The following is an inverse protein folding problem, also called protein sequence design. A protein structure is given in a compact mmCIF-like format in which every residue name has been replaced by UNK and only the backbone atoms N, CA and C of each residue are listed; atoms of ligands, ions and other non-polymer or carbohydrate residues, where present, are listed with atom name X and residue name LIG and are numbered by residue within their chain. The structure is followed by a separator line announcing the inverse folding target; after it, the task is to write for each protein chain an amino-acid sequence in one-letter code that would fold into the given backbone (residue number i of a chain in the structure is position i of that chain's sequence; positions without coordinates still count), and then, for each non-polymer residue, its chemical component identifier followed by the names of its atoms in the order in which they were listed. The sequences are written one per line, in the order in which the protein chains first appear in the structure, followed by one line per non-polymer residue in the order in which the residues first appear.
data_IF_258423218442
#
_entry.id   IF_258423218442
#
_cell.length_a   1.000
_cell.length_b   1.000
_cell.length_c   1.000
_cell.angle_alpha   90.00
_cell.angle_beta   90.00
_cell.angle_gamma   90.00
#
_symmetry.space_group_name_H-M   'P 1'
#
loop_
_entity.id
_entity.type
_entity.pdbx_description
1 polymer ?
#
# COMPACT_ATOMS: atom_id res chain seq x y z
N UNK A 1 -29.93 -60.41 -49.10
CA UNK A 1 -28.62 -60.01 -48.85
C UNK A 1 -28.65 -58.80 -48.44
N UNK A 2 -29.44 -57.80 -48.17
CA UNK A 2 -30.06 -56.39 -47.66
C UNK A 2 -29.79 -56.54 -45.69
N UNK A 3 -30.50 -57.63 -45.48
CA UNK A 3 -30.13 -58.12 -44.05
C UNK A 3 -29.26 -58.47 -43.04
N UNK A 4 -27.72 -59.08 -44.51
CA UNK A 4 -26.85 -58.91 -43.79
C UNK A 4 -26.15 -58.26 -43.48
N UNK A 5 -25.91 -57.15 -44.55
CA UNK A 5 -25.26 -55.92 -44.90
C UNK A 5 -25.40 -54.98 -43.48
N UNK A 6 -26.73 -54.40 -43.24
CA UNK A 6 -27.01 -54.14 -41.89
C UNK A 6 -26.56 -54.75 -40.52
N UNK A 7 -26.56 -56.05 -40.15
CA UNK A 7 -25.91 -56.42 -39.41
C UNK A 7 -24.50 -56.61 -39.13
N UNK A 8 -23.70 -56.38 -40.17
CA UNK A 8 -22.50 -56.46 -40.45
C UNK A 8 -21.90 -54.62 -40.02
N UNK A 9 -22.70 -53.46 -40.62
CA UNK A 9 -22.34 -52.40 -40.37
C UNK A 9 -22.83 -51.46 -38.80
N UNK A 10 -23.55 -52.46 -38.03
CA UNK A 10 -23.87 -52.50 -36.58
C UNK A 10 -22.62 -53.08 -36.13
N UNK A 11 -22.31 -54.00 -35.86
CA UNK A 11 -20.92 -54.80 -35.47
C UNK A 11 -19.83 -54.10 -35.84
N UNK A 12 -19.14 -53.24 -36.66
CA UNK A 12 -18.22 -52.42 -37.13
C UNK A 12 -18.67 -51.09 -36.48
N UNK A 13 -19.81 -50.68 -36.24
CA UNK A 13 -19.56 -49.54 -34.66
C UNK A 13 -19.22 -49.85 -33.30
N UNK A 14 -19.57 -51.01 -33.13
CA UNK A 14 -19.10 -51.84 -31.52
C UNK A 14 -17.35 -51.78 -31.66
N UNK A 15 -16.93 -52.04 -32.67
CA UNK A 15 -15.29 -51.88 -32.11
C UNK A 15 -14.05 -50.94 -32.65
N UNK A 16 -15.34 -49.56 -32.85
CA UNK A 16 -14.72 -48.16 -32.88
C UNK A 16 -14.22 -47.17 -31.35
N UNK A 17 -14.73 -48.43 -30.37
CA UNK A 17 -14.74 -47.62 -29.15
C UNK A 17 -13.35 -47.92 -28.24
N UNK A 18 -12.28 -48.70 -28.46
CA UNK A 18 -11.77 -49.10 -27.78
C UNK A 18 -10.09 -49.09 -28.25
N UNK A 19 -10.19 -47.79 -28.20
CA UNK A 19 -8.70 -47.47 -28.74
C UNK A 19 -8.53 -46.62 -27.03
N UNK A 20 -7.80 -47.62 -26.15
CA UNK A 20 -6.93 -47.69 -25.39
C UNK A 20 -5.84 -46.69 -25.69
N UNK A 21 -5.65 -45.56 -25.74
CA UNK A 21 -4.86 -44.65 -25.67
C UNK A 21 -3.93 -45.16 -24.74
N UNK A 22 -2.22 -45.66 -24.92
CA UNK A 22 -1.52 -46.18 -23.90
C UNK A 22 -1.21 -44.64 -23.00
N UNK A 23 -1.33 -44.74 -22.28
CA UNK A 23 -1.13 -43.22 -20.73
C UNK A 23 0.10 -43.17 -20.78
N UNK A 24 0.22 -42.15 -21.48
CA UNK A 24 1.66 -40.89 -21.56
C UNK A 24 1.84 -41.28 -20.17
N UNK A 25 1.18 -40.85 -19.01
CA UNK A 25 1.65 -40.72 -17.92
C UNK A 25 1.89 -42.56 -17.04
N UNK A 26 2.43 -42.81 -16.16
CA UNK A 26 2.12 -44.09 -15.35
C UNK A 26 1.21 -44.00 -14.18
N UNK A 27 0.97 -42.07 -13.70
CA UNK A 27 -0.03 -42.11 -12.95
C UNK A 27 -1.26 -41.39 -13.47
N UNK A 28 -2.28 -41.55 -13.00
CA UNK A 28 -3.68 -41.02 -13.33
C UNK A 28 -3.57 -39.32 -13.40
N UNK A 29 -4.02 -38.74 -13.87
CA UNK A 29 -4.08 -37.18 -13.69
C UNK A 29 -4.64 -36.57 -12.22
N UNK A 30 -5.20 -37.02 -11.27
CA UNK A 30 -6.18 -37.04 -10.42
C UNK A 30 -4.84 -37.49 -9.09
N UNK A 31 -4.22 -38.92 -9.71
CA UNK A 31 -2.87 -39.44 -8.72
C UNK A 31 -1.78 -38.67 -8.70
N UNK A 32 -1.76 -37.55 -9.62
CA UNK A 32 -0.36 -36.64 -10.13
C UNK A 32 -0.76 -35.54 -9.56
N UNK A 33 -2.27 -34.87 -9.62
CA UNK A 33 -2.09 -33.51 -8.73
C UNK A 33 -2.21 -33.76 -7.33
N UNK A 34 -2.72 -35.09 -6.94
CA UNK A 34 -2.49 -35.13 -5.27
C UNK A 34 -1.09 -35.55 -4.34
N UNK A 35 -0.26 -36.12 -5.60
CA UNK A 35 1.24 -35.77 -5.45
C UNK A 35 1.81 -34.48 -5.33
N UNK A 36 1.67 -33.50 -6.22
CA UNK A 36 2.10 -32.46 -6.16
C UNK A 36 1.49 -31.53 -5.23
N UNK A 37 0.54 -31.47 -4.79
CA UNK A 37 -0.05 -30.66 -3.93
C UNK A 37 -0.14 -31.42 -2.35
N UNK A 38 0.08 -32.60 -2.41
CA UNK A 38 0.70 -33.08 -0.83
C UNK A 38 2.78 -32.62 -0.59
N UNK A 39 3.38 -32.74 -1.63
CA UNK A 39 4.96 -31.94 -1.67
C UNK A 39 4.87 -30.64 -1.71
N UNK A 40 3.53 -29.95 -1.40
CA UNK A 40 4.06 -28.60 -0.88
C UNK A 40 3.50 -28.98 0.48
N UNK A 41 2.32 -29.30 0.46
CA UNK A 41 2.32 -29.71 2.29
C UNK A 41 3.20 -29.76 3.06
N UNK A 42 3.81 -30.90 2.35
CA UNK A 42 4.96 -31.65 3.39
C UNK A 42 6.08 -30.26 3.15
N UNK A 43 6.38 -29.57 2.05
CA UNK A 43 7.55 -28.55 2.16
C UNK A 43 7.19 -27.80 2.98
N UNK A 44 6.61 -26.96 3.39
CA UNK A 44 5.53 -25.89 4.72
C UNK A 44 5.56 -26.07 5.43
N UNK A 45 5.00 -27.88 6.23
CA UNK A 45 4.83 -28.28 7.44
C UNK A 45 6.03 -29.10 7.73
N UNK A 46 6.77 -28.91 6.75
CA UNK A 46 7.94 -30.50 7.20
C UNK A 46 8.90 -30.07 8.34
N UNK A 47 9.88 -29.03 8.60
CA UNK A 47 10.49 -28.38 9.41
C UNK A 47 9.64 -27.82 10.69
N UNK A 48 8.51 -27.58 11.23
CA UNK A 48 7.89 -27.13 11.71
C UNK A 48 8.85 -25.77 12.05
N UNK A 49 9.24 -24.81 10.89
CA UNK A 49 9.66 -23.20 10.97
C UNK A 49 8.84 -22.27 10.67
N UNK A 50 9.04 -20.93 11.00
CA UNK A 50 8.58 -19.84 10.08
C UNK A 50 8.79 -19.23 8.86
N UNK A 51 7.45 -19.27 8.24
CA UNK A 51 7.85 -18.87 7.00
C UNK A 51 7.57 -16.95 6.75
N UNK A 52 8.15 -16.42 6.05
CA UNK A 52 8.29 -14.79 5.92
C UNK A 52 7.49 -15.02 4.58
N UNK A 53 6.40 -14.13 4.31
CA UNK A 53 5.48 -14.11 3.33
C UNK A 53 5.55 -12.38 2.91
N UNK A 54 6.50 -11.70 2.02
CA UNK A 54 6.48 -10.57 1.63
C UNK A 54 5.35 -10.37 0.67
N UNK A 55 4.29 -9.47 1.37
CA UNK A 55 2.85 -9.38 1.00
C UNK A 55 3.04 -7.96 0.33
N UNK A 56 2.34 -7.89 -0.80
CA UNK A 56 2.00 -6.53 -1.43
C UNK A 56 0.31 -6.41 -1.89
N UNK A 57 -0.31 -6.10 -1.25
CA UNK A 57 -2.02 -5.69 -1.27
C UNK A 57 -2.57 -5.70 -1.63
N UNK A 58 -1.55 -4.68 -3.00
CA UNK A 58 -2.81 -3.64 -4.11
C UNK A 58 -1.50 -3.79 -5.22
N UNK A 59 -2.11 -4.15 -6.12
CA UNK A 59 -1.28 -3.68 -8.02
C UNK A 59 -2.33 -2.22 -8.04
N UNK A 60 -1.37 -1.31 -8.63
CA UNK A 60 -2.08 -0.43 -9.54
C UNK A 60 -2.21 -0.92 -10.94
N UNK A 61 -3.21 -1.03 -11.41
CA UNK A 61 -3.88 -1.02 -12.77
C UNK A 61 -3.87 -0.01 -13.70
N UNK A 62 -3.06 0.20 -14.73
CA UNK A 62 -3.29 1.36 -15.37
C UNK A 62 -5.12 1.33 -16.31
N UNK A 63 -5.66 1.96 -15.62
CA UNK A 63 -7.20 2.22 -16.53
C UNK A 63 -8.26 1.82 -15.38
N UNK A 64 -8.04 1.02 -14.40
CA UNK A 64 -9.29 -0.12 -13.30
C UNK A 64 -9.36 0.93 -12.25
N UNK A 65 -8.03 2.18 -11.50
CA UNK A 65 -8.54 2.49 -10.56
C UNK A 65 -7.96 3.81 -10.22
N UNK A 66 -7.92 4.39 -11.85
CA UNK A 66 -8.00 5.60 -11.94
C UNK A 66 -9.03 5.87 -12.64
N UNK A 67 -10.09 6.54 -11.24
CA UNK A 67 -11.30 6.72 -11.69
C UNK A 67 -11.69 7.56 -12.59
N UNK A 68 -12.04 7.81 -13.80
CA UNK A 68 -12.39 8.52 -14.91
C UNK A 68 -12.03 9.88 -15.04
N UNK A 69 -12.59 10.06 -13.70
CA UNK A 69 -12.29 12.10 -12.64
C UNK A 69 -11.47 12.55 -12.42
N UNK A 70 -10.60 11.87 -12.23
CA UNK A 70 -8.81 12.51 -12.11
C UNK A 70 -8.08 13.18 -13.55
N UNK A 71 -8.52 13.61 -14.40
CA UNK A 71 -7.68 13.69 -15.43
C UNK A 71 -7.49 15.31 -15.02
N UNK A 72 -7.48 16.37 -13.99
CA UNK A 72 -7.60 17.46 -13.38
C UNK A 72 -6.37 17.48 -12.70
N UNK A 73 -6.04 16.05 -12.02
CA UNK A 73 -4.84 16.36 -11.14
C UNK A 73 -3.30 16.59 -11.65
N UNK A 74 -3.73 15.63 -12.77
CA UNK A 74 -1.93 15.87 -13.59
C UNK A 74 -2.59 16.22 -15.05
N UNK A 75 -1.79 17.34 -15.29
CA UNK A 75 -2.42 17.97 -16.65
C UNK A 75 -2.43 17.12 -17.87
N UNK A 76 -1.49 16.23 -18.14
CA UNK A 76 -1.75 15.19 -19.06
C UNK A 76 -1.85 13.81 -19.02
N UNK A 77 -2.71 12.98 -19.40
CA UNK A 77 -2.63 11.49 -19.21
C UNK A 77 -1.53 10.80 -19.86
N UNK A 78 -0.50 11.20 -20.48
CA UNK A 78 1.02 10.72 -20.77
C UNK A 78 1.87 11.12 -19.73
N UNK A 79 1.57 11.74 -18.65
CA UNK A 79 2.88 12.23 -17.53
C UNK A 79 2.52 11.82 -16.13
N UNK A 80 1.45 10.50 -16.48
CA UNK A 80 1.20 10.18 -14.95
C UNK A 80 2.39 9.22 -14.25
N UNK A 81 2.75 9.66 -13.39
CA UNK A 81 4.02 8.64 -13.06
C UNK A 81 3.58 6.93 -13.39
N UNK A 82 3.58 6.12 -13.65
CA UNK A 82 3.31 4.69 -13.62
C UNK A 82 3.14 3.92 -11.72
N UNK A 83 2.45 4.19 -11.44
CA UNK A 83 2.48 3.79 -10.28
C UNK A 83 2.20 2.45 -10.13
N UNK A 84 2.74 1.75 -9.52
CA UNK A 84 2.39 0.05 -10.32
C UNK A 84 1.90 -0.30 -9.00
N UNK A 85 1.95 0.18 -7.66
CA UNK A 85 1.35 0.01 -6.41
C UNK A 85 0.70 0.97 -5.48
N UNK A 86 -0.08 1.30 -4.95
CA UNK A 86 -0.64 2.43 -4.20
C UNK A 86 -0.38 2.37 -2.63
N UNK A 87 -0.14 0.92 -1.97
CA UNK A 87 0.77 0.79 -1.11
C UNK A 87 1.75 -0.01 -1.32
N UNK A 88 3.12 0.16 -0.46
CA UNK A 88 3.91 -0.98 -0.11
C UNK A 88 3.82 -2.17 0.12
N UNK A 89 4.97 -2.80 0.60
CA UNK A 89 4.97 -4.34 0.66
C UNK A 89 4.62 -4.33 2.51
N UNK A 90 4.61 -5.62 3.02
CA UNK A 90 4.32 -5.81 4.67
C UNK A 90 5.03 -7.16 4.70
N UNK A 91 5.42 -7.49 5.91
CA UNK A 91 5.77 -8.82 6.34
C UNK A 91 4.58 -9.71 7.06
N UNK A 92 4.33 -10.91 6.87
CA UNK A 92 3.98 -11.78 7.82
C UNK A 92 4.53 -12.98 7.98
N UNK A 93 4.67 -13.32 9.09
CA UNK A 93 5.33 -14.27 9.50
C UNK A 93 4.35 -15.58 9.93
N UNK A 94 4.27 -16.64 8.87
CA UNK A 94 3.45 -17.65 8.99
C UNK A 94 3.97 -19.17 9.35
N UNK A 95 3.41 -19.74 10.21
CA UNK A 95 3.60 -21.47 10.41
C UNK A 95 2.56 -22.11 10.53
N UNK A 96 3.00 -23.27 9.07
CA UNK A 96 1.87 -24.19 8.82
C UNK A 96 1.76 -25.38 9.88
N UNK A 97 0.70 -26.08 10.70
CA UNK A 97 0.81 -27.05 10.70
C UNK A 97 -0.72 -27.81 10.34
N UNK A 98 -0.56 -29.30 10.35
CA UNK A 98 -2.31 -29.96 10.27
C UNK A 98 -3.17 -29.25 9.52
N UNK A 99 -2.69 -28.50 8.14
CA UNK A 99 -3.97 -27.77 7.79
C UNK A 99 -4.05 -26.74 8.34
N UNK A 100 -3.76 -25.63 9.03
CA UNK A 100 -3.60 -24.84 9.49
C UNK A 100 -2.59 -23.81 9.48
N UNK A 101 -2.54 -22.67 9.14
CA UNK A 101 -1.59 -21.50 9.04
C UNK A 101 -2.03 -20.41 10.49
N UNK A 102 -0.64 -20.53 11.21
CA UNK A 102 -0.89 -18.74 12.58
C UNK A 102 -0.30 -18.04 11.69
N UNK A 103 -1.04 -16.97 11.54
CA UNK A 103 0.12 -15.59 10.71
C UNK A 103 -0.14 -14.45 12.35
N UNK A 104 0.99 -13.67 11.90
CA UNK A 104 1.42 -12.83 12.73
C UNK A 104 2.09 -11.47 12.07
N UNK A 105 1.89 -10.53 11.92
CA UNK A 105 2.51 -9.39 10.95
C UNK A 105 3.22 -7.88 11.50
N UNK A 106 3.64 -7.12 11.28
CA UNK A 106 4.24 -6.03 11.78
C UNK A 106 2.96 -5.01 11.61
N UNK A 107 2.02 -5.64 10.63
CA UNK A 107 0.59 -4.49 11.30
C UNK A 107 -0.12 -4.27 12.01
N UNK A 108 -0.04 -3.65 12.95
CA UNK A 108 -1.04 -3.62 14.24
C UNK A 108 -2.50 -4.39 14.29
N UNK A 109 -2.87 -4.91 15.08
CA UNK A 109 -3.80 -5.65 14.63
C UNK A 109 -4.45 -5.81 16.00
N UNK A 110 -5.94 -6.35 16.42
CA UNK A 110 -6.67 -6.49 17.76
C UNK A 110 -5.87 -7.36 18.56
N UNK A 111 -5.27 -8.39 17.42
CA UNK A 111 -4.88 -9.63 17.71
C UNK A 111 -3.22 -9.55 17.87
N UNK A 112 -2.42 -10.47 18.06
CA UNK A 112 -0.59 -10.16 17.57
C UNK A 112 -0.38 -11.43 16.56
N UNK A 113 -1.10 -12.31 16.48
CA UNK A 113 -1.51 -13.12 15.89
C UNK A 113 -2.73 -14.27 15.79
N UNK A 114 -2.78 -14.52 14.76
CA UNK A 114 -4.37 -15.55 14.53
C UNK A 114 -4.30 -16.71 13.84
N UNK A 115 -4.93 -17.48 13.04
CA UNK A 115 -5.04 -18.89 12.80
C UNK A 115 -6.14 -19.18 11.97
N UNK A 116 -5.85 -19.43 10.76
CA UNK A 116 -7.01 -19.66 9.83
C UNK A 116 -6.53 -20.98 9.15
N UNK A 117 -7.72 -21.52 8.42
CA UNK A 117 -7.22 -23.33 7.80
C UNK A 117 -6.92 -22.73 6.11
N UNK A 118 -5.62 -23.42 5.80
CA UNK A 118 -5.56 -23.29 4.55
C UNK A 118 -5.80 -23.98 3.49
N UNK A 119 -5.62 -24.25 2.39
CA UNK A 119 -5.88 -25.56 1.34
C UNK A 119 -4.80 -25.09 0.22
N UNK A 120 -4.81 -26.46 -0.64
CA UNK A 120 -4.40 -26.49 -2.03
C UNK A 120 -5.87 -26.70 -2.95
N UNK A 121 -5.94 -26.15 -4.06
CA UNK A 121 -6.23 -26.86 -4.94
C UNK A 121 -5.36 -26.73 -6.41
N UNK A 122 -5.90 -27.74 -7.50
CA UNK A 122 -5.36 -27.59 -8.83
C UNK A 122 -6.21 -27.08 -9.80
N UNK A 123 -6.37 -25.83 -9.89
CA UNK A 123 -7.10 -25.27 -11.58
C UNK A 123 -5.87 -25.69 -12.77
N UNK A 124 -5.66 -24.54 -13.40
CA UNK A 124 -4.45 -24.17 -14.44
C UNK A 124 -3.24 -24.49 -13.23
N UNK A 125 -3.15 -23.52 -12.39
CA UNK A 125 -2.03 -23.46 -12.04
C UNK A 125 -2.43 -24.03 -10.05
N UNK A 126 -1.01 -24.52 -9.35
CA UNK A 126 -1.48 -25.33 -7.93
C UNK A 126 -1.89 -23.67 -7.07
N UNK A 127 -2.88 -23.67 -6.40
CA UNK A 127 -3.14 -22.19 -5.82
C UNK A 127 -3.48 -22.75 -4.31
N UNK A 128 -2.26 -21.69 -3.17
CA UNK A 128 -2.60 -21.83 -1.80
C UNK A 128 -3.61 -20.70 -1.73
N UNK A 129 -4.80 -21.17 -0.42
CA UNK A 129 -5.59 -20.20 -0.43
C UNK A 129 -6.23 -20.19 0.98
N UNK A 130 -5.97 -19.44 1.59
CA UNK A 130 -6.75 -19.30 3.30
C UNK A 130 -7.76 -18.74 3.39
N UNK A 131 -8.77 -20.08 3.84
CA UNK A 131 -10.32 -20.10 3.54
C UNK A 131 -11.06 -19.32 4.82
N UNK A 132 -10.30 -19.30 6.30
CA UNK A 132 -10.78 -18.96 7.82
C UNK A 132 -10.27 -17.58 7.66
N UNK A 133 -11.68 -17.13 7.92
CA UNK A 133 -11.12 -15.31 8.79
C UNK A 133 -9.99 -15.43 9.47
N UNK A 134 -9.22 -15.01 9.79
CA UNK A 134 -8.21 -14.23 10.33
C UNK A 134 -7.91 -12.86 10.30
N UNK A 135 -7.80 -12.23 11.43
CA UNK A 135 -7.94 -10.26 11.68
C UNK A 135 -6.34 -9.83 10.82
N UNK A 136 -5.11 -11.00 11.33
CA UNK A 136 -3.93 -10.66 10.93
C UNK A 136 -4.01 -10.95 9.53
N UNK A 137 -3.98 -12.49 8.75
CA UNK A 137 -3.79 -12.52 7.93
C UNK A 137 -4.95 -11.71 6.65
N UNK A 138 -5.81 -11.59 6.71
CA UNK A 138 -7.01 -10.97 5.76
C UNK A 138 -6.98 -8.98 6.21
N UNK A 139 -6.05 -9.20 7.07
CA UNK A 139 -6.29 -7.09 7.31
C UNK A 139 -6.43 -6.76 5.77
N UNK A 140 -5.76 -7.14 4.77
CA UNK A 140 -5.82 -6.31 3.73
C UNK A 140 -6.90 -6.65 2.88
N UNK A 141 -7.67 -7.76 2.93
CA UNK A 141 -8.40 -8.37 2.19
C UNK A 141 -9.72 -8.50 2.36
N UNK A 142 -9.88 -8.16 4.17
CA UNK A 142 -11.46 -8.20 4.57
C UNK A 142 -12.36 -6.62 4.79
N UNK A 143 -13.51 -7.00 3.87
CA UNK A 143 -14.04 -6.07 3.39
C UNK A 143 -14.84 -5.60 5.24
N UNK A 144 -14.94 -4.04 5.47
CA UNK A 144 -15.53 -3.10 6.72
C UNK A 144 -16.47 -2.29 5.62
N UNK A 145 -17.12 -1.60 6.80
CA UNK A 145 -18.23 -0.31 6.36
C UNK A 145 -17.35 0.73 5.98
N UNK A 146 -16.30 0.91 6.48
CA UNK A 146 -14.83 1.81 5.38
C UNK A 146 -14.72 1.19 4.79
N UNK A 147 -14.35 0.15 4.22
CA UNK A 147 -13.61 -0.38 2.97
C UNK A 147 -14.17 -0.94 2.04
N UNK A 148 -15.17 -0.72 1.91
CA UNK A 148 -16.16 -1.51 0.78
C UNK A 148 -15.68 -2.29 -0.04
N UNK A 149 -14.30 -2.17 -0.37
CA UNK A 149 -13.85 -3.45 -1.62
C UNK A 149 -12.64 -3.55 -0.92
N UNK A 150 -12.64 -3.80 0.20
CA UNK A 150 -10.94 -3.97 1.17
C UNK A 150 -9.79 -3.08 1.01
N UNK A 151 -8.78 -3.34 1.45
CA UNK A 151 -7.59 -2.91 0.93
C UNK A 151 -6.70 -3.55 -0.05
N UNK A 152 -7.55 -4.12 -0.88
CA UNK A 152 -7.08 -4.49 -2.19
C UNK A 152 -5.79 -6.18 -1.66
N UNK A 153 -6.25 -6.75 -1.18
CA UNK A 153 -5.34 -7.83 -0.09
C UNK A 153 -6.19 -8.89 -1.01
N UNK A 154 -5.26 -9.93 -1.21
CA UNK A 154 -5.33 -11.52 -1.32
C UNK A 154 -5.42 -12.53 -0.54
N UNK A 155 -6.60 -13.38 -0.80
CA UNK A 155 -6.38 -14.99 -0.08
C UNK A 155 -6.44 -15.92 -0.68
N UNK A 156 -5.82 -16.27 -1.95
CA UNK A 156 -5.55 -16.67 -2.91
C UNK A 156 -4.63 -16.88 -4.10
N UNK A 157 -3.21 -17.80 -3.50
CA UNK A 157 -1.92 -17.44 -4.07
C UNK A 157 -1.52 -18.47 -5.18
N UNK A 158 -1.56 -17.93 -6.41
CA UNK A 158 -1.31 -19.23 -7.41
C UNK A 158 0.62 -19.27 -7.23
N UNK A 159 0.60 -20.58 -6.98
CA UNK A 159 2.40 -21.19 -6.99
C UNK A 159 3.12 -21.33 -8.04
N UNK A 160 3.69 -20.04 -8.47
CA UNK A 160 4.43 -20.08 -9.89
C UNK A 160 5.71 -20.58 -9.91
N UNK A 161 6.40 -20.75 -8.40
CA UNK A 161 7.69 -21.03 -9.09
C UNK A 161 8.02 -21.64 -7.49
N UNK A 162 8.99 -22.98 -7.51
CA UNK A 162 9.62 -23.66 -6.14
C UNK A 162 10.91 -23.20 -6.26
N UNK A 163 11.68 -22.05 -5.26
CA UNK A 163 13.50 -22.25 -5.87
C UNK A 163 13.87 -21.89 -3.91
N UNK A 164 14.67 -22.65 -4.27
CA UNK A 164 15.63 -22.22 -3.22
C UNK A 164 14.85 -22.60 -1.58
N UNK A 165 13.91 -23.12 -1.50
CA UNK A 165 13.06 -24.12 -0.68
C UNK A 165 12.17 -22.70 0.02
N UNK A 166 11.91 -21.97 -1.10
CA UNK A 166 10.86 -21.09 -1.04
C UNK A 166 10.04 -21.16 -2.20
N UNK A 167 8.85 -20.19 -2.13
CA UNK A 167 7.99 -20.06 -3.50
C UNK A 167 7.93 -18.63 -3.82
N UNK A 168 7.23 -18.65 -5.10
CA UNK A 168 7.31 -17.47 -5.68
C UNK A 168 5.49 -17.41 -5.77
N UNK A 169 4.76 -16.63 -5.33
CA UNK A 169 3.89 -16.58 -5.36
C UNK A 169 2.82 -15.50 -6.25
N UNK A 170 1.94 -15.76 -6.97
CA UNK A 170 1.65 -14.75 -7.31
C UNK A 170 0.20 -14.21 -7.19
N UNK A 171 -0.21 -13.53 -6.61
CA UNK A 171 -2.26 -12.97 -6.06
C UNK A 171 -3.02 -13.10 -7.54
N UNK A 172 -3.95 -14.38 -6.85
CA UNK A 172 -5.35 -14.50 -8.06
C UNK A 172 -5.97 -13.90 -8.34
N UNK A 173 -6.23 -12.36 -8.04
CA UNK A 173 -6.77 -11.02 -7.84
C UNK A 173 -6.22 -10.14 -8.71
N UNK A 174 -5.26 -10.02 -7.98
CA UNK A 174 -4.14 -8.72 -7.98
C UNK A 174 -3.00 -8.65 -8.84
N UNK A 175 -2.47 -10.46 -9.27
CA UNK A 175 -1.56 -10.80 -10.06
C UNK A 175 -0.13 -9.86 -9.23
N UNK A 176 -0.10 -9.57 -8.23
CA UNK A 176 1.28 -9.56 -7.60
C UNK A 176 1.87 -10.33 -7.49
N UNK A 177 3.16 -9.80 -7.42
CA UNK A 177 4.19 -11.33 -7.26
C UNK A 177 4.72 -10.94 -6.25
N UNK A 178 4.41 -12.27 -4.85
CA UNK A 178 4.84 -12.08 -3.57
C UNK A 178 6.14 -13.46 -3.53
N UNK A 179 6.51 -13.32 -2.17
CA UNK A 179 7.93 -14.49 -1.70
C UNK A 179 7.56 -14.89 -0.76
N UNK A 180 7.13 -16.28 -0.20
CA UNK A 180 7.53 -17.29 0.69
C UNK A 180 8.65 -17.90 0.91
N UNK A 181 8.92 -17.75 2.09
CA UNK A 181 10.57 -17.66 2.32
C UNK A 181 10.82 -18.29 3.59
N UNK A 182 12.11 -19.30 3.91
CA UNK A 182 12.47 -19.68 5.58
C UNK A 182 12.39 -18.49 5.91
N UNK A 183 11.72 -18.14 7.27
CA UNK A 183 12.51 -17.31 8.16
C UNK A 183 13.13 -17.65 8.82
N UNK A 184 14.76 -17.00 8.98
CA UNK A 184 16.06 -18.02 9.99
C UNK A 184 15.85 -17.23 11.12
N UNK A 185 15.28 -16.19 11.40
CA UNK A 185 15.80 -15.58 12.75
C UNK A 185 14.06 -16.14 13.49
N UNK A 186 14.31 -15.39 14.71
CA UNK A 186 13.24 -15.21 15.69
C UNK A 186 12.17 -14.95 15.22
N UNK A 187 11.23 -15.06 15.69
CA UNK A 187 9.78 -14.35 14.50
C UNK A 187 9.29 -13.23 15.20
N UNK A 188 9.53 -12.75 16.51
CA UNK A 188 9.28 -11.78 17.57
C UNK A 188 10.40 -11.12 17.59
N UNK A 189 11.78 -11.14 17.26
CA UNK A 189 13.25 -10.19 16.78
C UNK A 189 13.20 -9.65 15.52
N UNK A 190 12.52 -10.31 13.97
CA UNK A 190 12.34 -10.13 13.17
C UNK A 190 11.29 -8.95 13.42
N UNK A 191 10.30 -9.09 14.00
CA UNK A 191 8.88 -8.05 13.38
C UNK A 191 8.58 -6.94 14.17
N UNK A 192 10.12 -7.17 15.54
CA UNK A 192 10.53 -6.02 16.38
C UNK A 192 11.36 -5.17 15.55
N UNK A 193 12.17 -6.05 14.57
CA UNK A 193 13.14 -4.84 13.58
C UNK A 193 12.63 -4.49 13.26
N UNK A 194 11.30 -5.26 11.84
CA UNK A 194 11.13 -4.39 11.24
C UNK A 194 9.80 -3.16 11.64
N UNK A 195 9.46 -2.88 12.83
CA UNK A 195 8.84 -2.02 13.78
C UNK A 195 9.47 -0.84 14.10
N UNK A 196 10.76 -1.00 14.04
CA UNK A 196 11.83 -0.60 14.42
C UNK A 196 12.04 0.58 13.16
N UNK A 197 12.38 -0.16 11.90
CA UNK A 197 12.88 0.35 11.02
C UNK A 197 11.78 1.25 10.50
N UNK A 198 10.64 0.95 10.54
CA UNK A 198 9.51 1.89 10.14
C UNK A 198 9.17 2.97 11.00
N UNK A 199 9.25 2.87 12.63
CA UNK A 199 9.53 3.94 13.38
C UNK A 199 10.83 4.95 12.97
N UNK A 200 12.16 5.00 12.44
CA UNK A 200 13.17 5.76 11.91
C UNK A 200 12.89 6.02 10.83
N UNK A 201 11.57 5.87 10.15
CA UNK A 201 11.39 6.25 8.92
C UNK A 201 10.36 7.16 8.59
N UNK A 202 9.66 7.25 9.98
CA UNK A 202 8.33 8.38 10.12
C UNK A 202 8.59 9.85 10.04
N UNK A 203 7.63 10.68 9.56
CA UNK A 203 8.15 12.13 9.09
C UNK A 203 9.62 12.61 8.80
N UNK A 204 10.44 11.38 8.10
CA UNK A 204 11.47 11.89 7.37
C UNK A 204 11.19 12.09 6.17
N UNK A 205 12.30 12.89 5.80
CA UNK A 205 12.62 13.78 3.77
C UNK A 205 13.90 12.72 3.95
N UNK A 206 14.42 13.26 2.66
CA UNK A 206 15.68 12.81 2.40
C UNK A 206 16.15 13.68 1.40
N UNK A 207 17.62 13.89 1.82
CA UNK A 207 18.35 14.77 1.09
C UNK A 207 19.01 14.23 -0.33
N UNK A 208 18.90 14.92 -1.81
CA UNK A 208 19.24 14.33 -2.68
C UNK A 208 20.06 13.66 -3.05
N UNK A 209 20.36 12.61 -3.93
CA UNK A 209 21.13 11.83 -4.05
C UNK A 209 21.87 11.69 -5.68
N UNK A 210 23.56 11.61 -5.89
CA UNK A 210 23.42 11.64 -6.72
C UNK A 210 24.05 10.32 -7.38
N UNK A 211 23.62 9.83 -8.64
CA UNK A 211 23.54 8.48 -9.47
C UNK A 211 24.23 8.80 -10.63
N UNK A 212 25.67 8.04 -10.95
CA UNK A 212 25.68 8.21 -11.86
C UNK A 212 25.84 9.48 -12.62
N UNK A 213 26.12 10.89 -11.98
CA UNK A 213 26.58 12.50 -11.86
C UNK A 213 25.14 12.72 -12.57
N UNK A 214 23.96 12.54 -12.23
CA UNK A 214 22.80 12.85 -12.17
C UNK A 214 22.14 13.11 -10.89
N UNK A 215 21.66 14.29 -10.28
CA UNK A 215 21.57 14.89 -8.76
C UNK A 215 19.93 13.82 -9.15
N UNK A 216 19.64 13.45 -8.13
CA UNK A 216 18.35 12.67 -7.88
C UNK A 216 17.90 13.67 -6.42
N UNK A 217 16.56 13.69 -6.40
CA UNK A 217 15.66 14.03 -5.04
C UNK A 217 14.95 13.20 -5.44
N UNK A 218 14.63 12.61 -3.40
CA UNK A 218 13.80 11.50 -3.14
C UNK A 218 12.93 12.33 -2.30
N UNK A 219 11.57 11.51 -2.45
CA UNK A 219 10.20 11.80 -1.86
C UNK A 219 10.07 10.55 -1.14
N UNK A 220 10.17 10.31 0.26
CA UNK A 220 10.18 9.36 0.73
C UNK A 220 8.78 9.21 1.36
N UNK A 221 7.59 8.45 1.34
CA UNK A 221 6.14 8.19 1.53
C UNK A 221 6.25 7.39 2.28
N UNK A 222 6.39 7.01 3.67
CA UNK A 222 6.42 6.19 4.60
C UNK A 222 5.33 5.89 5.21
N UNK A 223 4.15 6.03 5.12
CA UNK A 223 2.66 5.61 5.19
C UNK A 223 2.35 4.49 4.31
N UNK A 224 2.61 4.98 2.85
CA UNK A 224 2.37 4.30 1.71
C UNK A 224 3.48 3.07 1.68
N UNK A 225 4.50 3.46 2.07
CA UNK A 225 5.71 2.56 1.86
C UNK A 225 6.35 2.65 0.62
N UNK A 226 6.22 3.82 -0.22
CA UNK A 226 6.63 4.16 -1.47
C UNK A 226 7.76 4.96 -1.61
N UNK A 227 8.56 5.17 -2.54
CA UNK A 227 9.58 6.37 -2.99
C UNK A 227 9.92 6.87 -3.92
N UNK A 228 9.54 8.03 -4.08
CA UNK A 228 9.82 8.62 -5.31
C UNK A 228 11.18 9.09 -5.55
N UNK A 229 11.54 9.25 -7.37
CA UNK A 229 12.82 9.31 -7.92
C UNK A 229 12.67 10.45 -8.34
N UNK A 230 13.20 11.50 -8.38
CA UNK A 230 12.74 12.85 -9.30
C UNK A 230 13.84 13.45 -9.81
N UNK A 231 14.38 13.51 -11.06
CA UNK A 231 15.59 13.75 -11.79
C UNK A 231 15.18 14.66 -12.97
N UNK A 232 16.31 14.98 -13.78
CA UNK A 232 16.16 15.56 -15.01
C UNK A 232 15.75 16.92 -14.79
N UNK A 233 15.68 17.82 -13.77
CA UNK A 233 15.48 18.90 -13.52
C UNK A 233 13.81 19.02 -13.77
N UNK A 234 13.45 17.97 -12.91
CA UNK A 234 11.95 17.59 -12.00
C UNK A 234 11.11 16.83 -13.59
N UNK A 235 11.64 16.75 -14.75
CA UNK A 235 11.23 16.15 -16.07
C UNK A 235 10.64 14.47 -15.47
N UNK A 236 11.73 14.11 -14.78
CA UNK A 236 11.62 12.92 -14.75
C UNK A 236 10.86 12.50 -13.59
N UNK A 237 9.74 11.42 -13.13
CA UNK A 237 9.37 10.98 -11.97
C UNK A 237 9.47 9.58 -12.14
N UNK A 238 9.91 8.83 -11.07
CA UNK A 238 9.82 7.38 -10.77
C UNK A 238 9.31 6.69 -9.25
N UNK A 239 8.04 6.50 -8.90
CA UNK A 239 7.68 6.08 -8.32
C UNK A 239 7.64 4.32 -7.35
N UNK A 240 8.66 3.92 -6.72
CA UNK A 240 7.88 2.62 -6.60
C UNK A 240 7.64 2.35 -5.06
N UNK A 241 6.65 1.21 -5.15
CA UNK A 241 6.99 0.43 -4.00
C UNK A 241 8.22 0.34 -2.81
N UNK A 242 8.24 -0.19 -1.70
CA UNK A 242 8.85 -0.95 -1.25
C UNK A 242 8.50 -1.73 -0.06
N UNK A 243 8.76 -2.93 0.45
CA UNK A 243 8.68 -3.58 2.15
C UNK A 243 9.87 -3.49 2.87
N UNK A 244 9.73 -3.21 4.10
CA UNK A 244 10.89 -3.07 5.13
C UNK A 244 11.68 -4.58 5.19
N UNK A 245 12.94 -4.14 5.73
CA UNK A 245 13.84 -4.98 5.49
C UNK A 245 14.29 -5.30 7.12
N UNK A 246 15.08 -6.15 7.41
CA UNK A 246 15.66 -6.28 8.87
C UNK A 246 16.95 -4.87 8.57
N UNK A 247 17.17 -4.72 7.47
CA UNK A 247 18.18 -3.76 7.29
C UNK A 247 17.72 -2.31 6.81
N UNK A 248 16.88 -1.95 5.81
CA UNK A 248 16.02 -0.97 5.46
C UNK A 248 15.02 -1.64 4.66
N UNK A 249 15.17 -0.92 3.53
CA UNK A 249 14.09 -0.97 2.83
C UNK A 249 14.42 -1.48 1.29
N UNK A 250 13.40 -2.72 0.83
CA UNK A 250 13.78 -2.88 -0.79
C UNK A 250 12.39 -2.69 -1.55
N UNK A 251 13.07 -2.33 -2.77
CA UNK A 251 12.22 -1.71 -3.87
C UNK A 251 11.58 -3.21 -4.39
N UNK A 252 10.05 -2.77 -4.48
CA UNK A 252 9.64 -3.82 -5.39
C UNK A 252 9.95 -4.02 -6.91
N UNK A 253 9.79 -3.04 -7.55
CA UNK A 253 10.48 -2.89 -8.80
C UNK A 253 12.45 -1.90 -8.70
N UNK A 254 13.28 -2.16 -9.08
CA UNK A 254 14.36 -1.46 -9.35
C UNK A 254 14.33 0.03 -10.08
N UNK A 255 14.76 0.85 -10.05
CA UNK A 255 14.45 1.97 -10.50
C UNK A 255 16.27 2.20 -11.52
N UNK A 256 16.28 1.87 -12.61
CA UNK A 256 17.81 2.30 -13.16
C UNK A 256 17.51 4.11 -13.58
N UNK A 257 18.80 4.55 -13.52
CA UNK A 257 19.50 5.97 -13.29
C UNK A 257 20.62 5.93 -14.01
N UNK A 258 20.78 6.58 -15.22
CA UNK A 258 22.16 6.93 -15.82
C UNK A 258 22.56 5.26 -15.68
N UNK A 259 22.15 4.18 -15.97
CA UNK A 259 23.26 2.88 -16.32
C UNK A 259 22.94 2.42 -14.76
N UNK A 260 22.93 3.01 -13.44
CA UNK A 260 22.94 2.51 -12.25
C UNK A 260 21.32 2.01 -11.82
N UNK A 261 21.70 0.74 -10.99
CA UNK A 261 20.62 0.22 -10.80
C UNK A 261 20.32 0.53 -9.26
N UNK A 262 19.18 0.69 -8.53
CA UNK A 262 18.69 0.77 -7.23
C UNK A 262 17.59 -0.12 -7.02
N UNK A 263 17.54 -0.83 -5.92
CA UNK A 263 16.67 -2.44 -5.59
C UNK A 263 16.65 -2.12 -4.12
N UNK A 264 18.11 -1.78 -3.68
CA UNK A 264 17.50 -1.18 -1.76
C UNK A 264 18.64 -0.41 -0.91
N UNK A 265 17.90 -0.20 0.03
CA UNK A 265 18.60 0.99 0.60
C UNK A 265 18.63 0.24 2.07
N UNK A 266 19.75 -0.04 2.82
CA UNK A 266 19.94 -0.07 4.03
C UNK A 266 19.88 1.36 5.09
N UNK A 267 19.24 1.04 6.25
CA UNK A 267 19.82 1.95 7.70
C UNK A 267 20.77 2.30 7.73
N UNK A 268 21.79 3.29 7.81
CA UNK A 268 23.23 3.20 8.57
C UNK A 268 23.15 2.56 9.86
N UNK A 269 24.22 2.56 10.59
CA UNK A 269 24.37 2.23 12.18
C UNK A 269 23.91 3.53 13.31
N UNK A 270 24.07 4.66 12.72
CA UNK A 270 23.58 5.56 13.36
C UNK A 270 21.79 6.02 12.90
N UNK A 271 21.43 5.17 12.51
CA UNK A 271 19.75 5.02 11.29
C UNK A 271 19.57 6.92 10.97
N UNK A 272 20.54 7.38 10.76
CA UNK A 272 20.99 8.91 10.36
C UNK A 272 20.48 9.26 8.83
N UNK A 273 20.51 7.60 7.58
CA UNK A 273 20.15 7.82 6.26
C UNK A 273 19.85 6.74 5.60
N UNK A 274 19.81 6.54 4.52
CA UNK A 274 19.75 5.70 3.90
C UNK A 274 20.72 5.58 2.86
N UNK A 275 21.44 3.83 2.85
CA UNK A 275 22.75 3.94 1.92
C UNK A 275 22.31 2.66 1.08
N UNK A 276 22.61 2.63 -0.40
CA UNK A 276 22.97 1.54 -0.59
C UNK A 276 23.73 0.26 -0.31
N UNK A 277 23.80 -0.94 -0.53
CA UNK A 277 23.94 -1.81 0.22
C UNK A 277 25.52 -2.04 -0.12
N UNK A 278 26.31 -1.46 -0.81
CA UNK A 278 27.69 -1.12 -1.34
C UNK A 278 28.50 0.51 -0.78
N UNK A 279 27.14 1.14 0.19
CA UNK A 279 27.54 2.30 0.66
C UNK A 279 27.92 3.78 -0.34
N UNK A 280 27.46 2.90 -1.67
CA UNK A 280 28.56 4.25 -2.69
C UNK A 280 27.46 5.87 -2.88
N UNK A 281 25.98 5.04 -2.63
CA UNK A 281 25.24 6.14 -2.42
C UNK A 281 24.25 6.55 -1.11
N UNK A 282 24.36 7.94 -0.59
CA UNK A 282 23.97 7.90 0.95
C UNK A 282 22.76 8.83 0.75
N UNK A 283 21.62 9.03 1.48
CA UNK A 283 20.24 9.97 1.97
C UNK A 283 20.66 10.12 2.90
N UNK A 284 20.57 11.14 3.46
CA UNK A 284 20.72 11.62 5.08
C UNK A 284 18.89 11.94 5.12
N UNK A 285 18.55 11.43 6.30
CA UNK A 285 17.61 12.35 6.87
C UNK A 285 17.64 13.42 7.07
N UNK A 286 16.08 14.36 6.93
CA UNK A 286 15.92 15.39 7.08
C UNK A 286 14.63 15.45 7.79
N UNK A 287 14.69 15.58 9.34
CA UNK A 287 13.17 15.92 10.38
C UNK A 287 12.58 16.67 10.03
N UNK A 288 11.17 16.35 9.80
CA UNK A 288 9.99 17.46 9.79
C UNK A 288 10.06 18.57 11.12
N UNK A 289 9.97 19.81 10.64
CA UNK A 289 9.97 20.37 11.86
C UNK A 289 8.45 20.36 12.45
N UNK A 290 7.34 20.18 11.84
CA UNK A 290 6.02 19.88 12.07
C UNK A 290 6.17 18.31 12.69
N UNK A 291 6.38 17.85 13.68
CA UNK A 291 6.11 16.25 14.61
C UNK A 291 4.51 16.21 14.61
N UNK A 292 4.02 14.94 14.24
CA UNK A 292 2.68 14.89 14.84
C UNK A 292 2.57 14.37 16.50
N UNK A 293 1.51 15.08 16.85
CA UNK A 293 1.60 14.27 18.36
C UNK A 293 1.53 12.94 18.52
N UNK A 294 2.35 12.69 19.30
CA UNK A 294 2.74 11.10 19.50
C UNK A 294 1.72 10.49 20.46
N UNK A 295 0.72 10.65 20.88
CA UNK A 295 -0.46 10.19 22.09
C UNK A 295 -1.39 9.56 21.30
N UNK A 296 -1.73 8.53 21.67
CA UNK A 296 -2.42 7.77 20.47
C UNK A 296 -4.49 8.85 20.61
N UNK A 297 -4.84 9.44 19.08
CA UNK A 297 -5.94 9.97 19.64
C UNK A 297 -5.47 11.33 19.89
N UNK A 298 -4.72 11.74 19.84
CA UNK A 298 -3.95 13.32 19.35
C UNK A 298 -4.20 13.79 17.93
N UNK A 299 -4.75 14.66 17.60
CA UNK A 299 -4.58 15.32 16.63
C UNK A 299 -4.47 16.82 16.17
N UNK A 300 -3.67 17.38 14.86
CA UNK A 300 -3.47 18.68 15.03
C UNK A 300 -4.80 19.07 13.92
N UNK A 301 -5.30 20.16 14.73
CA UNK A 301 -6.39 20.40 14.16
C UNK A 301 -6.53 21.76 12.79
N UNK A 302 -6.91 22.03 12.30
CA UNK A 302 -7.29 23.11 10.90
C UNK A 302 -8.55 23.27 10.92
N UNK A 303 -9.06 24.83 10.97
CA UNK A 303 -10.18 25.34 10.81
C UNK A 303 -9.88 26.04 9.32
N UNK A 304 -10.89 25.94 8.26
CA UNK A 304 -10.93 26.72 7.06
C UNK A 304 -11.79 27.91 7.42
N UNK A 305 -11.78 28.43 8.55
CA UNK A 305 -12.55 29.82 8.84
C UNK A 305 -11.17 31.31 8.48
N UNK A 306 -12.37 32.06 8.55
CA UNK A 306 -11.54 33.56 8.69
C UNK A 306 -10.72 33.75 9.81
N UNK A 307 -9.23 33.93 9.17
CA UNK A 307 -8.59 33.98 10.40
C UNK A 307 -7.38 33.14 10.73
N UNK A 308 -8.31 31.95 10.38
CA UNK A 308 -7.41 30.46 10.65
C UNK A 308 -6.31 30.35 9.36
N UNK A 309 -7.20 30.62 8.35
CA UNK A 309 -6.22 30.35 7.24
C UNK A 309 -6.51 31.45 6.21
N UNK A 310 -5.64 31.61 5.11
CA UNK A 310 -5.73 32.61 4.41
C UNK A 310 -6.49 32.67 3.73
N UNK A 311 -7.43 33.68 3.30
CA UNK A 311 -8.63 33.77 2.41
C UNK A 311 -8.40 33.35 1.39
N UNK A 312 -7.19 33.05 0.34
CA UNK A 312 -7.26 31.75 -0.68
C UNK A 312 -7.89 30.18 -0.54
N UNK A 313 -7.46 30.02 0.56
CA UNK A 313 -7.84 28.17 1.11
C UNK A 313 -9.42 28.39 2.09
N UNK A 314 -9.53 29.71 1.99
CA UNK A 314 -11.07 30.04 2.83
C UNK A 314 -11.94 29.66 1.64
N UNK A 315 -11.61 30.21 0.35
CA UNK A 315 -12.42 30.27 -0.73
C UNK A 315 -12.21 29.18 -1.65
N UNK A 316 -11.20 27.91 -1.94
CA UNK A 316 -11.16 27.41 -1.99
C UNK A 316 -11.60 25.99 -1.25
N UNK A 317 -12.09 25.91 0.30
CA UNK A 317 -12.81 25.10 0.81
C UNK A 317 -14.33 25.46 0.60
N UNK A 318 -14.72 26.81 0.42
CA UNK A 318 -16.09 27.11 0.38
C UNK A 318 -16.46 26.67 -0.96
N UNK A 319 -16.01 26.56 -1.97
CA UNK A 319 -15.83 26.28 -3.30
C UNK A 319 -15.88 24.88 -3.20
N UNK A 320 -15.42 24.08 -2.13
CA UNK A 320 -15.45 22.10 -2.12
C UNK A 320 -17.16 22.32 -1.75
N UNK A 321 -16.86 23.05 -0.25
CA UNK A 321 -18.21 22.89 0.23
C UNK A 321 -19.17 23.01 -0.63
N UNK A 322 -19.60 23.81 -1.21
CA UNK A 322 -20.67 24.31 -2.16
C UNK A 322 -20.99 23.08 -3.13
N UNK A 323 -19.93 22.02 -3.48
CA UNK A 323 -19.72 21.01 -4.45
C UNK A 323 -19.79 19.88 -4.36
N UNK A 324 -19.74 19.80 -2.60
CA UNK A 324 -19.69 18.30 -1.98
C UNK A 324 -21.35 18.70 -1.15
N UNK A 325 -21.89 19.89 -1.32
CA UNK A 325 -23.68 19.54 -1.01
C UNK A 325 -24.69 19.67 -1.58
N UNK A 326 -23.62 19.46 -3.31
CA UNK A 326 -24.93 19.27 -4.18
C UNK A 326 -24.77 17.68 -4.72
N UNK A 327 -23.55 17.21 -4.05
CA UNK A 327 -23.45 15.41 -4.25
C UNK A 327 -24.41 14.35 -3.27
N UNK A 328 -24.35 15.63 -1.96
CA UNK A 328 -24.66 15.05 -1.03
C UNK A 328 -25.88 15.87 -0.11
N UNK A 329 -26.96 15.88 -0.69
CA UNK A 329 -28.67 17.03 -0.02
C UNK A 329 -28.65 16.55 1.21
N UNK A 330 -28.66 17.82 2.17
CA UNK A 330 -28.76 17.21 3.73
C UNK A 330 -27.53 17.16 4.26
N UNK A 331 -26.40 17.14 3.91
CA UNK A 331 -24.90 16.76 4.47
C UNK A 331 -24.19 18.35 4.09
N UNK A 332 -23.59 18.85 5.43
CA UNK A 332 -22.53 19.92 5.40
C UNK A 332 -20.91 19.16 5.75
N UNK A 333 -20.16 19.76 4.93
CA UNK A 333 -18.65 19.36 5.23
C UNK A 333 -18.58 20.11 6.41
N UNK A 334 -18.12 19.68 7.19
CA UNK A 334 -17.09 20.34 8.27
C UNK A 334 -16.26 21.20 8.10
N UNK A 335 -16.13 22.27 8.46
CA UNK A 335 -15.01 23.54 8.76
C UNK A 335 -13.84 23.14 9.29
N UNK A 336 -13.73 21.93 9.98
CA UNK A 336 -12.47 21.50 10.54
C UNK A 336 -12.22 19.92 9.96
N UNK A 337 -10.42 20.26 9.84
CA UNK A 337 -9.88 19.21 8.87
C UNK A 337 -8.94 18.52 10.92
N UNK A 338 -9.05 17.35 10.78
CA UNK A 338 -8.49 16.64 11.37
C UNK A 338 -7.08 15.98 10.97
N UNK A 339 -6.07 16.45 11.55
CA UNK A 339 -4.94 15.52 11.03
C UNK A 339 -4.53 14.34 12.09
N UNK A 340 -5.16 13.73 12.09
CA UNK A 340 -5.05 12.05 12.83
C UNK A 340 -3.82 11.40 12.41
N UNK A 341 -2.83 11.48 13.82
CA UNK A 341 -1.73 10.14 13.95
C UNK A 341 -2.21 9.03 14.60
N UNK A 342 -2.76 7.89 13.66
CA UNK A 342 -2.70 6.86 13.97
C UNK A 342 -1.78 5.93 14.61
N UNK A 343 -1.53 5.66 15.85
CA UNK A 343 -0.56 4.13 16.23
C UNK A 343 -0.55 3.42 15.58
N UNK A 344 0.45 3.09 14.56
CA UNK A 344 0.85 1.79 14.07
C UNK A 344 -0.05 0.49 13.67
N UNK A 345 -1.26 1.69 12.74
CA UNK A 345 -1.84 0.70 12.08
C UNK A 345 -1.80 1.01 10.63
N UNK A 346 -0.41 0.45 10.34
CA UNK A 346 0.03 1.03 8.62
C UNK A 346 -1.01 0.19 8.14
N UNK A 347 -1.30 0.70 6.62
CA UNK A 347 -2.64 -0.41 6.21
C UNK A 347 -4.05 0.17 6.54
N UNK A 348 -4.24 1.37 7.66
CA UNK A 348 -5.16 1.36 8.21
C UNK A 348 -5.43 3.09 9.34
N UNK A 349 -5.70 3.71 8.20
CA UNK A 349 -5.17 4.88 8.74
C UNK A 349 -4.42 5.46 9.43
N UNK A 350 -3.18 5.21 9.15
CA UNK A 350 -1.49 5.61 9.72
C UNK A 350 -1.82 6.90 10.09
N UNK A 351 -1.61 7.95 8.84
CA UNK A 351 -1.15 9.19 9.26
C UNK A 351 -1.79 9.71 8.21
N UNK A 352 -2.68 11.32 8.80
CA UNK A 352 -3.57 11.83 7.31
C UNK A 352 -4.55 12.83 7.86
N UNK A 353 -4.99 13.08 6.74
CA UNK A 353 -6.06 14.36 6.91
C UNK A 353 -7.58 13.48 7.14
N UNK A 354 -8.34 14.08 8.10
CA UNK A 354 -9.86 13.30 8.04
C UNK A 354 -10.61 14.60 7.84
N UNK A 355 -11.72 14.42 7.60
CA UNK A 355 -13.00 14.99 7.31
C UNK A 355 -13.97 14.75 7.57
N UNK A 356 -15.16 15.17 7.97
CA UNK A 356 -17.06 14.81 7.95
C UNK A 356 -17.45 15.60 7.62
N UNK A 357 -18.32 15.00 6.69
CA UNK A 357 -19.64 15.54 6.69
C UNK A 357 -21.01 15.40 7.45
N UNK A 358 -21.30 16.26 8.32
CA UNK A 358 -22.80 15.91 9.28
C UNK A 358 -23.98 16.23 8.39
N UNK A 359 -24.85 15.36 8.73
CA UNK A 359 -26.23 15.32 8.34
C UNK A 359 -26.37 16.54 8.89
N UNK A 360 -27.78 17.44 8.04
CA UNK A 360 -28.43 18.97 8.47
C UNK A 360 -29.30 18.31 9.56
N UNK A 361 -29.99 17.36 10.00
CA UNK A 361 -30.55 17.15 11.01
C UNK A 361 -30.55 16.05 11.89
N UNK A 362 -29.34 15.22 11.98
CA UNK A 362 -28.87 14.35 12.92
C UNK A 362 -27.18 14.42 12.94
N UNK A 363 -26.81 15.51 14.04
CA UNK A 363 -25.05 15.41 14.36
C UNK A 363 -25.03 14.23 14.43
N UNK A 364 -25.02 12.73 15.12
CA UNK A 364 -24.91 11.71 14.82
C UNK A 364 -24.29 11.08 13.87
N UNK A 365 -25.19 11.00 12.86
CA UNK A 365 -24.99 10.65 11.20
C UNK A 365 -24.19 11.46 10.32
N UNK A 366 -22.91 10.91 10.07
CA UNK A 366 -21.35 11.21 9.73
C UNK A 366 -21.23 10.28 8.38
N UNK A 367 -21.02 11.10 7.57
CA UNK A 367 -19.92 10.33 6.13
C UNK A 367 -18.05 10.87 6.34
N UNK A 368 -17.20 10.38 6.51
CA UNK A 368 -16.17 10.38 6.85
C UNK A 368 -15.43 10.30 5.26
N UNK A 369 -14.37 11.18 4.73
CA UNK A 369 -13.65 11.19 4.00
C UNK A 369 -11.84 11.23 4.93
N UNK A 370 -11.13 10.41 4.11
CA UNK A 370 -9.52 10.25 4.52
C UNK A 370 -8.55 10.20 4.01
N UNK A 371 -7.47 10.94 3.60
CA UNK A 371 -6.67 10.90 2.77
C UNK A 371 -5.04 10.68 4.08
N UNK A 372 -4.39 9.72 2.98
CA UNK A 372 -2.75 9.53 3.38
C UNK A 372 -2.42 10.67 3.06
N UNK A 373 -0.98 10.99 4.09
CA UNK A 373 -0.57 12.11 4.07
C UNK A 373 0.38 12.18 4.90
N UNK A 374 1.73 12.87 4.16
CA UNK A 374 3.16 12.31 5.11
C UNK A 374 3.46 14.06 5.06
N UNK A 375 4.16 13.83 6.08
CA UNK A 375 5.02 15.20 6.92
C UNK A 375 6.04 15.36 7.05
N UNK A 376 6.86 15.51 6.01
CA UNK A 376 8.54 15.06 5.95
C UNK A 376 9.34 16.57 5.88
N UNK A 377 10.44 16.30 6.06
CA UNK A 377 11.41 17.16 6.27
C UNK A 377 12.15 17.99 5.26
N UNK A 378 12.50 19.09 4.99
CA UNK A 378 13.21 19.39 3.27
C UNK A 378 14.36 19.94 3.37
N UNK A 379 15.17 19.47 2.45
CA UNK A 379 16.94 19.08 2.77
C UNK A 379 17.27 20.65 2.33
N UNK A 380 18.32 20.91 3.70
CA UNK A 380 18.91 22.76 3.06
C UNK A 380 17.76 23.27 3.93
N UNK A 381 16.38 23.57 4.49
CA UNK A 381 15.23 23.77 5.05
C UNK A 381 15.02 23.38 6.24
N UNK A 382 15.69 23.51 7.62
CA UNK A 382 14.88 22.73 8.13
C UNK A 382 14.29 23.18 9.15
N UNK A 383 13.49 24.46 9.24
CA UNK A 383 12.35 25.01 9.45
C UNK A 383 10.87 24.80 8.15
N UNK A 384 11.11 23.96 7.22
CA UNK A 384 10.10 23.63 6.01
C UNK A 384 9.56 22.14 6.51
N UNK A 385 8.32 21.46 6.28
CA UNK A 385 7.63 20.89 6.21
C UNK A 385 6.97 20.57 4.60
N UNK A 386 7.53 19.55 3.98
CA UNK A 386 6.76 19.41 2.65
C UNK A 386 5.20 18.05 2.94
N UNK A 387 4.36 18.82 2.26
CA UNK A 387 2.95 17.69 2.81
C UNK A 387 3.23 16.64 1.58
N UNK A 388 3.30 15.46 1.75
CA UNK A 388 3.18 14.57 0.51
C UNK A 388 1.58 13.83 0.43
N UNK A 389 1.16 13.81 -0.45
CA UNK A 389 -0.42 13.00 -0.79
C UNK A 389 0.47 11.51 -1.57
N UNK A 390 0.00 10.64 -0.64
CA UNK A 390 0.12 8.92 -0.87
C UNK A 390 -1.06 9.32 -2.38
N UNK A 391 -1.16 8.77 -3.15
CA UNK A 391 -2.09 8.52 -3.95
C UNK A 391 -3.35 8.47 -3.59
N UNK A 392 -4.58 9.27 -4.20
CA UNK A 392 -5.75 9.20 -3.55
C UNK A 392 -6.64 7.65 -3.40
N UNK A 393 -5.97 7.19 -2.52
CA UNK A 393 -7.25 6.03 -2.34
C UNK A 393 -7.73 6.34 -0.95
N UNK A 394 -8.52 7.44 -0.76
CA UNK A 394 -9.49 7.81 -0.19
C UNK A 394 -10.02 6.43 0.48
N UNK A 395 -9.65 6.56 1.41
CA UNK A 395 -10.70 6.00 2.81
C UNK A 395 -11.72 6.27 3.46
N UNK A 396 -12.65 5.69 3.35
CA UNK A 396 -13.93 6.22 3.88
C UNK A 396 -15.26 6.48 2.84
N UNK A 397 -16.58 6.57 3.97
CA UNK A 397 -17.62 6.29 3.06
C UNK A 397 -17.70 7.79 2.24
N UNK A 398 -17.30 8.71 2.57
CA UNK A 398 -17.51 10.11 1.82
C UNK A 398 -17.30 10.01 0.17
N UNK A 399 -15.73 9.33 -0.09
CA UNK A 399 -15.22 8.97 -1.02
C UNK A 399 -16.23 8.74 -2.19
N UNK A 400 -16.76 8.18 -2.18
CA UNK A 400 -17.86 7.41 -3.27
C UNK A 400 -18.40 8.77 -3.87
N UNK A 401 -18.96 9.68 -3.21
CA UNK A 401 -19.44 10.52 -3.19
C UNK A 401 -18.42 12.01 -3.67
N UNK A 402 -18.16 12.53 -3.11
CA UNK A 402 -17.13 13.71 -2.95
C UNK A 402 -15.58 13.71 -3.51
N UNK A 403 -15.40 12.59 -3.83
CA UNK A 403 -13.77 12.25 -4.31
C UNK A 403 -13.33 12.99 -5.21
N UNK A 404 -13.97 13.62 -6.03
CA UNK A 404 -13.37 14.92 -7.27
C UNK A 404 -13.02 16.13 -6.68
N UNK A 405 -14.09 16.48 -5.55
CA UNK A 405 -13.65 18.29 -4.54
C UNK A 405 -12.79 17.93 -3.82
N UNK A 406 -13.14 17.07 -2.74
CA UNK A 406 -12.09 16.89 -1.92
C UNK A 406 -11.03 16.56 -1.96
N UNK A 407 -10.17 15.59 -2.78
CA UNK A 407 -9.36 15.15 -3.42
C UNK A 407 -8.24 16.52 -4.14
N UNK A 408 -9.05 17.11 -4.90
CA UNK A 408 -8.79 18.18 -5.25
C UNK A 408 -8.25 19.14 -4.49
N UNK A 409 -8.91 19.48 -3.36
CA UNK A 409 -8.66 20.27 -2.48
C UNK A 409 -7.92 20.52 -1.55
N UNK A 410 -7.17 18.67 -0.83
CA UNK A 410 -6.40 18.35 -0.47
C UNK A 410 -4.81 18.37 -1.44
N UNK A 411 -5.19 18.15 -2.43
CA UNK A 411 -3.73 18.30 -3.27
C UNK A 411 -3.41 19.83 -3.57
N UNK A 412 -4.33 20.72 -3.64
CA UNK A 412 -4.16 22.22 -3.79
C UNK A 412 -3.63 22.79 -2.35
N UNK A 413 -3.40 21.92 -1.39
CA UNK A 413 -3.21 22.38 -0.15
C UNK A 413 -1.55 21.83 -0.48
N UNK A 414 -1.68 20.23 -0.81
CA UNK A 414 -0.30 19.84 -1.16
C UNK A 414 0.78 20.27 -1.96
N UNK A 415 0.28 20.61 -3.15
CA UNK A 415 1.06 21.53 -4.19
C UNK A 415 1.65 22.66 -3.84
N UNK A 416 1.32 23.34 -2.51
CA UNK A 416 1.52 24.78 -1.78
C UNK A 416 2.72 24.51 -1.08
N UNK A 417 3.41 23.07 -0.93
CA UNK A 417 4.57 22.79 -0.39
C UNK A 417 5.69 23.01 -0.90
N UNK A 418 6.97 23.33 -0.16
CA UNK A 418 7.01 23.67 1.34
C UNK A 418 6.34 24.33 1.86
N UNK A 419 6.23 24.10 3.34
CA UNK A 419 5.19 24.96 4.84
C UNK A 419 6.58 25.66 5.18
N UNK A 420 6.35 26.54 5.52
CA UNK A 420 7.40 27.24 6.68
C UNK A 420 7.01 27.44 8.02
N UNK A 421 7.22 26.02 8.88
CA UNK A 421 6.58 26.02 10.42
C UNK A 421 7.12 27.16 10.89
N UNK A 422 5.84 28.02 12.09
CA UNK A 422 6.58 28.80 12.57
C UNK A 422 5.95 28.18 14.15
N UNK A 423 6.27 28.53 15.49
CA UNK A 423 5.10 29.03 16.56
C UNK A 423 4.98 30.30 16.55
N UNK A 424 3.21 30.28 16.19
CA UNK A 424 2.40 31.27 16.35
C UNK A 424 2.00 31.76 17.93
N UNK A 425 1.67 30.45 18.11
CA UNK A 425 1.30 30.35 19.74
C UNK A 425 1.66 29.71 20.57
N UNK A 426 1.51 29.15 21.91
CA UNK A 426 1.22 28.09 22.69
C UNK A 426 0.52 27.12 21.83
N UNK A 427 -0.46 27.32 21.43
CA UNK A 427 -1.89 26.05 21.08
C UNK A 427 -1.56 26.00 19.74
N UNK A 428 -0.97 27.18 18.36
CA UNK A 428 -0.61 26.79 17.48
C UNK A 428 0.68 27.26 16.66
N UNK A 429 1.28 26.12 15.89
CA UNK A 429 1.56 26.30 14.42
C UNK A 429 1.12 27.17 13.57
N UNK A 430 2.06 27.70 12.85
CA UNK A 430 1.34 28.72 11.57
C UNK A 430 1.93 28.28 10.74
N UNK A 431 1.79 27.53 9.22
CA UNK A 431 2.24 26.79 8.28
C UNK A 431 2.11 28.12 7.00
N UNK A 432 3.47 28.58 6.83
CA UNK A 432 3.16 29.99 5.57
C UNK A 432 3.72 29.05 4.07
N UNK A 433 3.13 28.86 3.05
CA UNK A 433 3.61 28.58 1.78
C UNK A 433 4.81 29.18 1.48
N UNK A 434 6.04 28.31 1.32
CA UNK A 434 7.62 29.05 0.89
C UNK A 434 7.41 29.80 -0.35
N UNK A 435 6.81 29.43 -1.33
CA UNK A 435 6.54 30.04 -3.11
C UNK A 435 5.78 30.88 -2.68
N UNK A 436 4.56 31.27 -1.66
CA UNK A 436 3.71 32.26 -1.86
C UNK A 436 2.89 32.54 -0.13
N UNK A 437 3.71 33.56 0.47
CA UNK A 437 3.79 34.08 1.42
C UNK A 437 1.80 34.32 2.06
N UNK A 438 1.00 34.40 0.57
CA UNK A 438 -0.22 35.31 1.10
C UNK A 438 -1.10 33.49 1.42
N UNK A 439 -0.19 32.53 1.19
CA UNK A 439 -1.15 30.99 1.42
C UNK A 439 -0.65 30.33 2.76
N UNK A 440 -1.09 30.26 3.64
CA UNK A 440 -1.22 30.08 5.07
C UNK A 440 -2.05 29.49 5.83
N UNK A 441 -1.91 28.62 7.06
CA UNK A 441 -2.87 28.09 7.83
C UNK A 441 -2.44 27.78 9.54
N UNK A 442 -3.14 28.10 10.29
CA UNK A 442 -2.88 27.49 11.90
C UNK A 442 -3.37 26.39 11.67
N UNK A 443 -2.10 25.79 12.43
CA UNK A 443 -2.25 24.14 13.09
C UNK A 443 -2.55 24.42 14.43
N UNK A 444 -3.50 23.96 14.91
CA UNK A 444 -3.28 23.88 16.67
C UNK A 444 -2.60 22.46 17.08
N UNK A 445 -2.10 22.26 17.79
CA UNK A 445 -1.25 21.72 18.58
C UNK A 445 -1.87 20.53 19.11
#
# INVERSE_FOLDING_TARGET
MKKYISLCLALLSFTACQYKEDPVFEQKPTERTLSVLGKYKQVLEGDNGYWLLTYYPEEYRDGFWVYPYYPTIFPSTNDYPKYHRALGGYNFVLKFSEGKVTASSEVKTTNDEDTSRYTYSLAEFPILSFNTYGEVLHHFSHVTSNFPNAKGGEVDFIIEKEQDGGFTLKGKRNENIMTLTKLTTDRETFLNKIRENRDVLKNKGLSPIQVGGVEVKLDLFPSARQLAFIYDEGRKYEQRAFILTEKGIKLYEPVTINGHTLSEFYLNDAKTALTTPDGSISSDFVTSPLLPPTTAGSSFQIWFLNGYVSPSLVRSFNTTRRRTARLLPGFTLSEQLLFLTMDGNEGDRSTGFYMENVYDTDDTYKLTAYYMMDFVGVAGAPNQVKILINNPKDEGNHLFYCREHLGKFMEDIAKQSPYIVEEYSDDYYKLTAARDANVWMLVRK
#
